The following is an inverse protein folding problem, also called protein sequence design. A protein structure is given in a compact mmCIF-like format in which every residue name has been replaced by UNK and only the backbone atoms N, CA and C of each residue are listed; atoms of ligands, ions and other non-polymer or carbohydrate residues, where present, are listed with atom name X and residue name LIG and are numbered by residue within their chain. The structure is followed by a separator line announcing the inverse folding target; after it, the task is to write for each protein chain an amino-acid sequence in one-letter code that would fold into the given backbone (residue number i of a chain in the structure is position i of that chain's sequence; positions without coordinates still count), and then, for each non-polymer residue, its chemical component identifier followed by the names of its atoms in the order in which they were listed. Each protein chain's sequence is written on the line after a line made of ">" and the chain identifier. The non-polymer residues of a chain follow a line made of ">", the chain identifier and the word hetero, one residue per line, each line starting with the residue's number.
data_IF_844666859269
#
_entry.id   IF_844666859269
#
_cell.length_a   1.000
_cell.length_b   1.000
_cell.length_c   1.000
_cell.angle_alpha   90.00
_cell.angle_beta   90.00
_cell.angle_gamma   90.00
#
_symmetry.space_group_name_H-M   'P 1'
#
loop_
_entity.id
_entity.type
_entity.pdbx_description
1 polymer ?
#
# COMPACT_ATOMS: atom_id res chain seq x y z
N UNK A 1 15.84 -14.90 -31.40
CA UNK A 1 14.93 -13.61 -30.81
C UNK A 1 14.38 -14.15 -29.68
N UNK A 2 14.02 -13.33 -29.01
CA UNK A 2 12.39 -12.22 -28.66
C UNK A 2 12.03 -13.40 -27.53
N UNK A 3 11.80 -13.32 -26.31
CA UNK A 3 11.09 -12.89 -25.25
C UNK A 3 11.56 -12.14 -24.17
N UNK A 4 11.93 -10.98 -24.40
CA UNK A 4 11.50 -10.00 -22.71
C UNK A 4 10.73 -9.21 -22.72
N UNK A 5 9.59 -10.08 -22.20
CA UNK A 5 8.24 -9.54 -21.53
C UNK A 5 8.43 -8.14 -21.09
N UNK A 6 8.59 -6.63 -21.71
CA UNK A 6 8.27 -5.81 -20.91
C UNK A 6 7.01 -5.77 -20.05
N UNK A 7 6.90 -5.80 -19.59
CA UNK A 7 5.55 -5.37 -17.96
C UNK A 7 5.67 -3.86 -18.79
N UNK A 8 4.40 -3.95 -19.38
CA UNK A 8 3.90 -2.92 -19.87
C UNK A 8 4.54 -1.29 -19.16
N UNK A 9 5.17 -0.38 -19.68
CA UNK A 9 5.74 0.42 -18.51
C UNK A 9 4.32 1.21 -17.55
N UNK A 10 4.10 0.71 -16.24
CA UNK A 10 2.94 1.15 -15.03
C UNK A 10 3.16 2.75 -15.62
N UNK A 11 1.97 3.19 -15.59
CA UNK A 11 1.75 4.87 -15.86
C UNK A 11 2.09 5.00 -14.60
N UNK A 12 2.81 6.06 -14.65
CA UNK A 12 3.62 6.89 -13.40
C UNK A 12 2.46 7.55 -12.35
N UNK A 13 2.00 8.15 -13.21
CA UNK A 13 0.90 8.37 -11.99
C UNK A 13 -0.03 7.44 -11.14
N UNK A 14 -0.44 6.21 -11.88
CA UNK A 14 -0.75 5.03 -11.30
C UNK A 14 -0.02 3.95 -10.66
N UNK A 15 1.26 4.52 -10.46
CA UNK A 15 2.30 3.70 -9.08
C UNK A 15 2.61 4.63 -8.60
N UNK A 16 2.57 3.57 -7.40
CA UNK A 16 2.80 4.38 -5.75
C UNK A 16 4.29 3.80 -5.53
N UNK A 17 4.94 4.47 -4.79
CA UNK A 17 6.25 3.30 -4.46
C UNK A 17 6.44 3.96 -2.73
N UNK A 18 6.27 2.55 -2.04
CA UNK A 18 6.39 2.25 -0.78
C UNK A 18 7.63 2.13 -0.57
N UNK A 19 8.91 3.18 0.62
CA UNK A 19 10.02 2.78 0.85
C UNK A 19 10.17 1.78 2.07
N UNK A 20 10.45 0.87 2.30
CA UNK A 20 10.62 0.43 3.89
C UNK A 20 11.73 0.06 4.22
N UNK A 21 12.39 0.14 5.36
CA UNK A 21 13.95 -0.23 5.69
C UNK A 21 14.61 -1.20 5.26
N UNK A 22 13.94 -1.78 4.27
CA UNK A 22 14.35 -3.41 3.51
C UNK A 22 14.33 -3.64 2.06
N UNK A 23 14.01 -2.29 1.46
CA UNK A 23 13.16 -1.99 0.29
C UNK A 23 12.24 -1.17 0.04
N UNK A 24 12.25 -1.19 -1.29
CA UNK A 24 11.02 -0.58 -1.85
C UNK A 24 10.41 -1.35 -2.76
N UNK A 25 8.74 -1.47 -2.27
CA UNK A 25 7.58 -2.09 -2.94
C UNK A 25 6.83 -0.87 -4.21
N UNK A 26 6.76 -1.73 -5.10
CA UNK A 26 6.30 -0.80 -6.23
C UNK A 26 4.84 -1.83 -6.34
N UNK A 27 4.38 -0.42 -6.22
CA UNK A 27 2.39 -0.59 -6.00
C UNK A 27 1.57 -0.13 -7.06
N UNK A 28 0.69 -1.13 -7.69
CA UNK A 28 -0.17 -0.50 -8.77
C UNK A 28 -1.48 -0.13 -8.56
N UNK A 29 -1.55 1.05 -8.74
CA UNK A 29 -2.97 1.67 -8.44
C UNK A 29 -4.15 1.41 -9.58
N UNK A 30 -5.57 1.28 -8.94
CA UNK A 30 -6.42 1.13 -10.05
C UNK A 30 -7.63 1.73 -10.11
N UNK A 31 -7.48 3.18 -10.67
CA UNK A 31 -8.31 4.15 -10.32
C UNK A 31 -9.72 3.53 -10.85
N UNK A 32 -9.95 2.72 -12.40
CA UNK A 32 -11.33 2.08 -13.05
C UNK A 32 -11.99 1.03 -12.16
N UNK A 33 -11.50 1.13 -10.88
CA UNK A 33 -12.47 -0.08 -10.22
C UNK A 33 -12.64 1.01 -8.51
N UNK A 34 -11.86 1.65 -7.75
CA UNK A 34 -11.76 2.28 -7.10
C UNK A 34 -11.23 4.07 -6.83
N UNK A 35 -11.87 5.03 -8.25
CA UNK A 35 -11.21 5.75 -8.40
C UNK A 35 -11.57 6.79 -7.07
N UNK A 36 -12.51 7.05 -6.23
CA UNK A 36 -12.27 8.07 -5.36
C UNK A 36 -10.94 7.39 -4.27
N UNK A 37 -10.54 5.82 -3.88
CA UNK A 37 -10.02 5.46 -3.06
C UNK A 37 -8.34 5.92 -3.47
N UNK A 38 -8.03 5.63 -4.70
CA UNK A 38 -6.68 6.28 -5.45
C UNK A 38 -6.55 7.96 -5.58
N UNK A 39 -7.64 8.54 -5.71
CA UNK A 39 -7.46 9.98 -5.61
C UNK A 39 -7.05 10.00 -4.15
N UNK A 40 -7.74 9.43 -3.48
CA UNK A 40 -7.46 10.03 -1.83
C UNK A 40 -5.94 9.60 -1.66
N UNK A 41 -5.47 7.80 -2.08
CA UNK A 41 -4.17 7.47 -1.56
C UNK A 41 -3.17 8.88 -2.39
N UNK A 42 -3.60 9.04 -3.06
CA UNK A 42 -2.45 10.17 -3.94
C UNK A 42 -2.50 11.62 -2.90
N UNK A 43 -3.70 12.31 -2.69
CA UNK A 43 -3.63 12.92 -2.15
C UNK A 43 -2.94 13.08 -0.98
N UNK A 44 -3.07 12.44 -0.43
CA UNK A 44 -2.61 11.96 1.29
C UNK A 44 -0.97 11.66 0.95
N UNK A 45 -0.66 10.78 -0.08
CA UNK A 45 0.68 10.56 -0.59
C UNK A 45 1.42 11.94 -0.75
N UNK A 46 0.83 13.04 -1.59
CA UNK A 46 1.52 14.27 -2.30
C UNK A 46 1.73 14.97 -0.91
N UNK A 47 0.84 14.92 0.08
CA UNK A 47 1.05 15.56 1.16
C UNK A 47 1.88 15.38 2.35
N UNK A 48 2.35 14.17 2.10
CA UNK A 48 3.09 13.47 2.72
C UNK A 48 2.57 13.04 4.67
N UNK A 49 1.61 12.32 4.06
CA UNK A 49 0.63 11.94 5.28
C UNK A 49 1.33 10.95 5.81
N UNK A 50 1.67 10.10 5.04
CA UNK A 50 2.47 8.66 5.30
C UNK A 50 3.45 8.72 5.42
N UNK A 51 4.60 9.34 5.62
CA UNK A 51 5.74 9.06 5.89
C UNK A 51 5.69 9.29 7.99
N UNK A 52 6.70 8.31 8.00
CA UNK A 52 6.80 7.69 9.85
C UNK A 52 5.23 7.05 10.24
N UNK A 53 4.21 7.09 9.12
CA UNK A 53 3.34 6.10 9.81
C UNK A 53 3.57 4.37 9.98
N UNK A 54 3.06 3.80 11.06
CA UNK A 54 3.76 2.82 11.68
C UNK A 54 2.67 1.89 10.66
N UNK A 55 3.24 0.23 10.77
CA UNK A 55 2.62 -0.61 10.78
C UNK A 55 2.09 -1.24 11.84
N UNK A 56 1.00 -0.43 12.41
CA UNK A 56 0.64 -0.95 13.62
C UNK A 56 -0.37 -2.07 13.60
N UNK A 57 -0.73 -3.06 12.91
CA UNK A 57 -1.20 -4.41 13.28
C UNK A 57 -1.07 -5.09 11.96
N UNK A 58 -0.40 -6.30 12.29
CA UNK A 58 0.28 -7.15 11.27
C UNK A 58 -0.02 -8.79 11.46
N UNK A 59 -0.38 -8.79 10.95
CA UNK A 59 -0.84 -10.68 11.18
C UNK A 59 -0.21 -11.57 10.13
N UNK A 60 0.37 -12.55 10.82
CA UNK A 60 1.20 -13.37 10.04
C UNK A 60 0.08 -14.54 8.92
N UNK A 61 0.26 -14.69 8.04
CA UNK A 61 -0.36 -15.43 6.44
C UNK A 61 -1.59 -14.44 6.67
N UNK A 62 -2.08 -13.40 7.28
CA UNK A 62 -3.08 -12.30 6.91
C UNK A 62 -2.54 -10.91 5.97
N UNK A 63 -2.45 -10.13 6.66
CA UNK A 63 -1.80 -8.64 6.57
C UNK A 63 -1.16 -8.11 7.24
N UNK A 64 -0.78 -6.99 6.72
CA UNK A 64 -0.25 -5.87 7.07
C UNK A 64 -0.97 -4.38 7.04
N UNK A 65 -1.42 -3.96 7.84
CA UNK A 65 -2.42 -2.46 8.47
C UNK A 65 -1.16 -1.19 8.74
N UNK A 66 -1.73 -0.48 7.87
CA UNK A 66 -0.74 0.98 8.13
C UNK A 66 -1.97 1.88 7.86
N UNK A 67 -1.29 3.49 7.92
CA UNK A 67 -2.24 4.65 7.76
C UNK A 67 -2.55 5.09 8.31
N UNK A 68 -2.59 4.91 9.77
CA UNK A 68 -3.04 5.85 11.51
C UNK A 68 -2.26 5.95 11.80
N UNK A 69 -2.41 7.56 11.59
CA UNK A 69 -1.30 8.56 12.35
C UNK A 69 -1.06 8.65 13.36
N UNK A 70 -1.48 8.10 14.21
CA UNK A 70 -1.50 7.64 15.78
C UNK A 70 -1.14 6.27 16.05
N UNK A 71 -1.03 5.17 14.99
CA UNK A 71 -0.10 4.12 15.16
C UNK A 71 -1.40 3.38 16.49
N UNK A 72 -2.75 3.53 16.87
CA UNK A 72 -3.46 3.07 17.64
C UNK A 72 -4.25 2.04 17.50
N UNK A 73 -4.53 2.31 15.82
CA UNK A 73 -5.54 1.35 15.20
C UNK A 73 -6.79 2.08 14.90
N UNK A 74 -7.70 3.55 15.39
CA UNK A 74 -8.48 4.46 15.33
C UNK A 74 -8.14 5.89 14.91
N UNK A 75 -6.96 6.40 14.57
CA UNK A 75 -6.90 7.28 13.71
C UNK A 75 -7.10 7.36 12.46
N UNK A 76 -7.14 8.48 11.86
CA UNK A 76 -7.36 8.80 10.26
C UNK A 76 -6.85 10.09 9.67
N UNK A 77 -7.00 10.60 8.55
CA UNK A 77 -6.67 11.63 8.01
C UNK A 77 -7.80 12.87 8.72
N UNK A 78 -7.25 14.26 8.37
CA UNK A 78 -8.75 15.41 8.72
C UNK A 78 -9.65 15.54 7.18
N UNK A 79 -9.80 14.50 6.53
CA UNK A 79 -10.16 14.49 5.12
C UNK A 79 -11.66 13.46 5.39
N UNK A 80 -12.81 14.15 5.03
CA UNK A 80 -13.95 13.10 5.39
C UNK A 80 -13.60 11.41 5.11
N UNK A 81 -14.89 10.83 5.80
CA UNK A 81 -15.03 9.19 5.21
C UNK A 81 -15.17 8.89 3.95
N UNK A 82 -14.86 8.05 3.16
CA UNK A 82 -15.06 7.47 2.09
C UNK A 82 -16.21 6.37 1.64
N UNK A 83 -16.91 6.88 0.83
CA UNK A 83 -18.29 5.94 0.36
C UNK A 83 -17.40 4.38 0.13
N UNK A 84 -17.65 3.38 0.24
CA UNK A 84 -17.18 2.04 0.00
C UNK A 84 -17.26 2.08 -1.94
N UNK A 85 -15.99 1.11 -2.26
CA UNK A 85 -15.99 1.61 -3.90
C UNK A 85 -15.83 -0.28 -3.95
N UNK A 86 -16.56 -1.20 -3.37
CA UNK A 86 -16.48 -2.65 -3.67
C UNK A 86 -16.52 -2.85 -4.99
N UNK A 87 -15.39 -4.01 -4.77
CA UNK A 87 -15.48 -4.50 -6.53
C UNK A 87 -14.99 -6.27 -6.47
N UNK A 88 -14.94 -6.79 -7.26
CA UNK A 88 -14.85 -8.63 -7.77
C UNK A 88 -13.62 -8.37 -7.67
N UNK A 89 -12.71 -7.90 -7.73
CA UNK A 89 -10.88 -8.16 -7.83
C UNK A 89 -11.06 -8.71 -6.18
N UNK A 90 -10.22 -9.91 -6.80
CA UNK A 90 -9.96 -10.88 -6.03
C UNK A 90 -8.75 -10.47 -4.64
N UNK A 91 -9.03 -11.12 -3.37
CA UNK A 91 -7.81 -10.33 -2.29
C UNK A 91 -7.10 -11.17 -2.11
N UNK A 92 -5.71 -11.54 -3.15
CA UNK A 92 -5.01 -12.53 -3.36
C UNK A 92 -3.72 -11.73 -2.50
N UNK A 93 -2.39 -12.50 -2.59
CA UNK A 93 -0.86 -12.09 -2.41
C UNK A 93 -1.19 -10.47 -3.05
N UNK A 94 -0.83 -9.81 -1.91
CA UNK A 94 -0.28 -8.20 -2.44
C UNK A 94 -1.47 -7.48 -2.65
N UNK A 95 -2.81 -8.07 -2.87
CA UNK A 95 -3.75 -7.25 -3.13
C UNK A 95 -3.86 -6.02 -1.80
N UNK A 96 -4.62 -4.93 -2.16
CA UNK A 96 -3.93 -3.88 -0.78
C UNK A 96 -5.45 -3.34 -0.93
N UNK A 97 -6.35 -3.31 0.32
CA UNK A 97 -7.34 -3.08 0.84
C UNK A 97 -7.21 -1.76 1.63
N UNK A 98 -8.88 -1.30 1.22
CA UNK A 98 -8.92 0.19 2.18
C UNK A 98 -9.73 -0.77 3.86
N UNK A 99 -8.74 0.23 4.46
CA UNK A 99 -9.51 -0.38 6.15
C UNK A 99 -10.61 0.58 6.51
N UNK A 100 -11.26 0.00 6.91
CA UNK A 100 -12.84 0.65 7.97
C UNK A 100 -13.53 0.24 8.89
N UNK A 101 -13.91 1.00 9.46
CA UNK A 101 -14.55 0.15 11.00
C UNK A 101 -16.08 -0.77 10.40
N UNK A 102 -16.41 -1.06 11.25
CA UNK A 102 -17.98 -1.47 10.90
C UNK A 102 -19.14 -0.72 10.07
N UNK A 103 -19.09 0.16 9.67
CA UNK A 103 -19.43 1.07 8.79
C UNK A 103 -18.54 0.81 7.38
N UNK A 104 -19.56 0.47 6.43
CA UNK A 104 -19.09 0.38 5.15
C UNK A 104 -18.18 1.41 4.88
N UNK A 105 -19.03 2.65 5.11
CA UNK A 105 -19.01 4.10 4.47
C UNK A 105 -17.53 4.88 5.34
N UNK A 106 -16.87 4.15 6.07
CA UNK A 106 -15.69 5.09 6.76
C UNK A 106 -14.08 4.74 6.88
N UNK A 107 -13.97 4.21 5.34
CA UNK A 107 -12.63 4.29 5.21
C UNK A 107 -12.20 5.47 4.92
N UNK A 108 -11.41 5.26 5.62
CA UNK A 108 -10.46 7.43 5.73
C UNK A 108 -8.70 7.28 5.22
N UNK A 109 -7.98 7.07 5.39
CA UNK A 109 -6.66 6.75 5.35
C UNK A 109 -5.75 5.57 5.79
N UNK A 110 -6.55 5.16 6.72
CA UNK A 110 -5.96 3.46 6.72
C UNK A 110 -6.37 2.28 5.95
N UNK A 111 -5.05 1.10 5.66
CA UNK A 111 -5.04 0.36 4.47
C UNK A 111 -4.07 -0.83 4.81
N UNK A 112 -4.37 -1.69 4.02
CA UNK A 112 -3.31 -3.03 4.52
C UNK A 112 -3.21 -3.67 3.33
N UNK A 113 -2.08 -4.32 3.65
CA UNK A 113 -1.57 -5.28 2.25
C UNK A 113 -1.56 -6.95 2.60
N UNK A 114 -2.55 -7.61 1.72
CA UNK A 114 -2.34 -9.14 2.11
C UNK A 114 -1.31 -9.95 1.83
N UNK A 115 -0.64 -10.40 2.64
CA UNK A 115 0.58 -11.30 2.65
C UNK A 115 -0.28 -12.69 1.71
N UNK A 116 -0.78 -13.29 2.09
CA UNK A 116 -1.81 -14.78 1.33
C UNK A 116 -2.98 -14.39 0.48
N UNK A 117 -3.56 -15.69 0.66
CA UNK A 117 -5.20 -15.83 0.17
C UNK A 117 -5.99 -15.13 1.46
N UNK A 118 -6.33 -13.40 1.18
CA UNK A 118 -7.60 -12.81 1.77
C UNK A 118 -9.00 -12.95 0.90
N UNK A 119 -9.27 -14.17 0.55
CA UNK A 119 -10.63 -13.86 -0.81
C UNK A 119 -11.80 -13.78 0.24
N UNK A 120 -11.68 -14.10 2.10
CA UNK A 120 -12.31 -13.79 2.68
C UNK A 120 -13.04 -12.21 2.68
N UNK A 121 -12.34 -11.42 2.18
CA UNK A 121 -12.50 -9.95 2.40
C UNK A 121 -13.42 -9.96 1.32
N UNK A 122 -13.29 -10.36 -0.12
CA UNK A 122 -13.93 -10.39 -1.32
C UNK A 122 -15.68 -9.56 -1.23
N UNK A 123 -15.71 -8.80 -2.10
CA UNK A 123 -16.95 -7.73 -1.82
C UNK A 123 -17.48 -7.08 -0.86
N UNK A 124 -16.20 -7.28 0.42
CA UNK A 124 -16.52 -7.01 1.61
C UNK A 124 -15.68 -5.35 2.27
N UNK A 125 -14.51 -4.91 1.02
CA UNK A 125 -13.38 -4.28 1.37
C UNK A 125 -13.42 -4.18 -0.03
N UNK A 126 -12.96 -2.41 -0.01
CA UNK A 126 -12.68 -1.65 -1.48
C UNK A 126 -11.10 -2.05 -1.97
N UNK A 127 -11.01 -2.73 -2.82
CA UNK A 127 -9.36 -3.19 -3.44
C UNK A 127 -8.81 -1.76 -4.03
N UNK A 128 -7.72 -1.29 -3.92
CA UNK A 128 -7.92 0.41 -4.74
C UNK A 128 -6.22 -0.19 -5.25
N UNK A 129 -5.49 -1.32 -4.80
CA UNK A 129 -3.96 -1.85 -5.30
C UNK A 129 -3.59 -2.66 -5.39
N UNK A 130 -2.55 -2.91 -5.63
CA UNK A 130 -2.12 -4.06 -5.86
C UNK A 130 -0.34 -4.32 -6.34
N UNK A 131 0.72 -4.79 -5.35
CA UNK A 131 1.82 -5.04 -5.03
C UNK A 131 2.50 -5.67 -6.35
N UNK A 132 3.18 -5.04 -7.03
CA UNK A 132 4.00 -5.94 -8.45
C UNK A 132 5.14 -6.07 -8.70
N UNK A 133 6.30 -5.26 -7.55
CA UNK A 133 7.30 -5.45 -7.13
C UNK A 133 7.30 -5.07 -5.72
N UNK A 134 8.74 -6.29 -5.09
CA UNK A 134 9.46 -5.87 -3.82
C UNK A 134 8.36 -6.74 -2.22
N UNK A 135 7.70 -7.89 -2.59
CA UNK A 135 6.79 -8.08 -1.86
C UNK A 135 7.54 -8.89 -1.10
N UNK A 136 8.74 -9.24 -1.13
CA UNK A 136 9.69 -9.61 0.23
C UNK A 136 10.05 -8.63 1.10
N UNK A 137 9.92 -7.36 0.66
CA UNK A 137 10.02 -6.35 1.47
C UNK A 137 8.91 -6.11 2.29
N UNK A 138 7.70 -6.97 2.00
CA UNK A 138 5.95 -6.25 2.65
C UNK A 138 6.13 -7.84 3.40
N UNK A 139 6.89 -8.89 3.36
CA UNK A 139 6.64 -10.06 3.99
C UNK A 139 8.07 -9.92 5.41
N UNK A 140 8.97 -8.80 5.22
CA UNK A 140 9.81 -8.90 6.36
C UNK A 140 9.40 -7.84 7.19
N UNK A 141 8.23 -7.52 7.26
CA UNK A 141 7.60 -6.76 7.82
C UNK A 141 7.18 -7.00 9.80
N UNK A 142 7.70 -6.11 10.47
CA UNK A 142 7.57 -6.85 11.77
C UNK A 142 5.92 -7.25 12.26
N UNK A 143 5.95 -8.78 13.04
CA UNK A 143 4.31 -8.70 13.06
C UNK A 143 4.06 -8.37 14.57
N UNK A 144 2.68 -8.58 15.03
CA UNK A 144 1.89 -7.76 16.15
C UNK A 144 0.60 -7.07 15.63
N UNK A 145 0.24 -7.08 17.07
CA UNK A 145 -1.17 -6.45 17.09
C UNK A 145 -1.15 -5.80 18.63
N UNK A 146 -0.65 -4.65 18.78
CA UNK A 146 1.10 -4.18 17.50
C UNK A 146 2.05 -4.53 18.33
N UNK A 147 2.84 -4.71 17.08
CA UNK A 147 4.33 -4.94 17.19
C UNK A 147 4.87 -3.95 18.65
N UNK A 148 6.16 -5.08 19.56
CA UNK A 148 6.70 -4.05 20.23
C UNK A 148 7.36 -3.18 19.80
N UNK A 149 7.86 -3.37 18.49
CA UNK A 149 8.64 -1.96 17.62
C UNK A 149 8.24 -2.57 16.10
N UNK A 150 7.43 -1.47 15.96
CA UNK A 150 6.53 -1.79 14.71
C UNK A 150 7.31 -0.76 13.59
N UNK A 151 7.70 -1.67 12.26
CA UNK A 151 8.30 -0.92 11.38
C UNK A 151 7.20 0.12 10.34
N UNK A 152 7.87 1.13 9.91
CA UNK A 152 7.38 1.76 9.47
C UNK A 152 7.31 2.39 7.81
N UNK A 153 6.53 3.19 7.49
CA UNK A 153 6.45 3.87 6.05
C UNK A 153 7.79 4.83 5.72
N UNK A 154 9.33 4.63 5.36
CA UNK A 154 10.22 5.36 5.22
C UNK A 154 9.70 6.48 4.30
N UNK A 155 8.95 6.15 3.06
CA UNK A 155 8.81 7.08 2.19
C UNK A 155 7.77 6.17 1.31
N UNK A 156 5.99 7.44 1.05
CA UNK A 156 5.66 6.86 -0.03
C UNK A 156 5.55 8.36 -1.03
N UNK A 157 5.24 7.65 -2.41
CA UNK A 157 5.63 8.86 -3.39
C UNK A 157 4.37 8.22 -4.50
N UNK A 158 4.05 9.38 -5.58
CA UNK A 158 3.33 8.71 -6.52
C UNK A 158 4.82 8.82 -7.49
N UNK A 159 4.79 7.89 -8.52
CA UNK A 159 5.55 7.61 -9.45
C UNK A 159 6.58 8.72 -10.02
N UNK A 160 4.90 9.60 -10.66
CA UNK A 160 5.10 10.93 -11.79
C UNK A 160 5.72 11.73 -10.83
N UNK A 161 6.29 11.90 -9.31
CA UNK A 161 6.16 13.35 -9.07
C UNK A 161 7.67 12.80 -8.15
N UNK A 162 8.28 11.77 -8.58
CA UNK A 162 9.97 11.30 -7.79
C UNK A 162 10.81 11.82 -9.34
N UNK A 163 11.54 12.88 -8.41
CA UNK A 163 12.69 13.64 -9.64
C UNK A 163 13.21 12.21 -9.86
N UNK A 164 13.80 11.84 -10.65
CA UNK A 164 14.90 11.27 -11.20
C UNK A 164 16.07 11.25 -10.27
N UNK A 165 16.50 10.39 -9.06
CA UNK A 165 17.92 10.09 -8.22
C UNK A 165 18.45 9.51 -9.14
N UNK A 166 19.74 9.87 -9.96
CA UNK A 166 20.55 8.76 -10.43
C UNK A 166 20.58 7.32 -10.27
N UNK A 167 20.89 6.44 -10.79
CA UNK A 167 20.59 5.23 -10.38
C UNK A 167 21.80 4.90 -9.45
N UNK A 168 21.48 4.49 -8.02
CA UNK A 168 23.05 4.00 -7.22
C UNK A 168 23.30 2.74 -8.00
N UNK A 169 24.74 3.30 -8.39
CA UNK A 169 25.96 2.07 -8.92
C UNK A 169 25.59 0.80 -7.59
N UNK A 170 25.00 -0.09 -8.08
CA UNK A 170 25.47 -1.49 -7.53
C UNK A 170 26.85 -1.36 -7.34
N UNK A 171 27.65 -1.71 -6.09
CA UNK A 171 28.68 -1.94 -5.68
C UNK A 171 29.23 -3.41 -5.95
N UNK A 172 29.69 -3.53 -7.26
CA UNK A 172 30.17 -5.00 -7.36
C UNK A 172 31.74 -5.39 -6.84
N UNK A 173 31.23 -5.99 -5.92
CA UNK A 173 32.42 -6.40 -4.92
C UNK A 173 32.74 -7.30 -5.60
N UNK A 174 34.27 -7.60 -5.74
CA UNK A 174 35.35 -8.40 -5.78
C UNK A 174 35.80 -9.57 -5.54
#
# INVERSE_FOLDING_TARGET
>A
MTATTNAAELDSENTLYLDLKDGRVTIKLMPDIAPKHVERIKTLTREGFYDGIVFHRVIDGFMAQTGDPTGTGTGGSELPDLEAEFNDYNFGRGTIGAARSASPNSANSQWFICFDDCSFLNNQYTVWGQVVDGMDHVDDITRGEPPANPDKIVKLQVAADVKEEAPKKEATAE
#
